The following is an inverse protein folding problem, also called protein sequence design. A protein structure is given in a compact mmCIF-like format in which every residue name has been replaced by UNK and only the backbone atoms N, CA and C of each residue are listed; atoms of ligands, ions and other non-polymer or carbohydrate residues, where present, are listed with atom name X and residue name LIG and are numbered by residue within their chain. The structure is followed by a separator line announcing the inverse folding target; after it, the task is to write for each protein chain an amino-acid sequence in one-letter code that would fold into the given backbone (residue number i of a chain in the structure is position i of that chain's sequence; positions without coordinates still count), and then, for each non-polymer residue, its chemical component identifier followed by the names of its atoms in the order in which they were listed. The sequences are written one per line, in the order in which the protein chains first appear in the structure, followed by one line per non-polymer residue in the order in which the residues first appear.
data_IF_574819577392
#
_entry.id   IF_574819577392
#
_cell.length_a   1.000
_cell.length_b   1.000
_cell.length_c   1.000
_cell.angle_alpha   90.00
_cell.angle_beta   90.00
_cell.angle_gamma   90.00
#
_symmetry.space_group_name_H-M   'P 1'
#
loop_
_entity.id
_entity.type
_entity.pdbx_description
1 polymer ?
#
# COMPACT_ATOMS: atom_id res chain seq x y z
N UNK A 1 -44.07 6.09 -31.97
CA UNK A 1 -44.45 5.23 -31.06
C UNK A 1 -44.69 3.62 -30.17
N UNK A 2 -44.33 2.95 -31.38
CA UNK A 2 -43.59 1.77 -31.19
C UNK A 2 -41.78 1.49 -30.62
N UNK A 3 -41.15 2.49 -30.37
CA UNK A 3 -39.90 2.09 -30.44
C UNK A 3 -40.23 2.35 -28.13
N UNK A 4 -40.71 3.22 -27.57
CA UNK A 4 -40.65 2.99 -26.21
C UNK A 4 -41.54 1.51 -25.83
N UNK A 5 -42.15 0.83 -26.08
CA UNK A 5 -42.60 -0.31 -25.53
C UNK A 5 -41.53 -1.54 -25.89
N UNK A 6 -41.22 -1.49 -26.46
CA UNK A 6 -40.07 -2.65 -26.84
C UNK A 6 -38.67 -2.56 -25.98
N UNK A 7 -38.00 -1.16 -25.85
CA UNK A 7 -37.35 -1.03 -24.66
C UNK A 7 -38.00 -1.41 -23.45
N UNK A 8 -39.11 -0.78 -22.93
CA UNK A 8 -39.98 -1.05 -21.91
C UNK A 8 -40.31 -2.62 -21.23
N UNK A 9 -40.45 -3.45 -22.66
CA UNK A 9 -40.82 -4.58 -22.44
C UNK A 9 -39.66 -6.00 -22.32
N UNK A 10 -38.19 -5.02 -22.90
CA UNK A 10 -37.29 -5.75 -22.47
C UNK A 10 -36.46 -5.74 -21.39
N UNK A 11 -36.70 -4.44 -20.52
CA UNK A 11 -36.65 -3.82 -19.38
C UNK A 11 -37.43 -4.70 -18.10
N UNK A 12 -39.12 -4.78 -18.92
CA UNK A 12 -39.77 -5.63 -17.58
C UNK A 12 -39.88 -7.59 -17.74
N UNK A 13 -39.40 -7.44 -18.52
CA UNK A 13 -39.76 -9.28 -18.78
C UNK A 13 -38.79 -9.91 -17.93
N UNK A 14 -37.40 -9.25 -17.15
CA UNK A 14 -36.95 -10.40 -16.03
C UNK A 14 -36.91 -9.79 -14.74
N UNK A 15 -37.56 -8.59 -14.38
CA UNK A 15 -38.04 -7.79 -13.19
C UNK A 15 -39.38 -8.43 -12.48
N UNK A 16 -38.94 -9.26 -11.82
CA UNK A 16 -40.10 -9.84 -11.23
C UNK A 16 -40.15 -8.94 -10.15
N UNK A 17 -41.59 -8.74 -9.76
CA UNK A 17 -42.31 -7.92 -8.69
C UNK A 17 -41.07 -8.09 -7.23
N UNK A 18 -40.19 -7.10 -7.06
CA UNK A 18 -39.68 -7.02 -5.93
C UNK A 18 -40.23 -5.95 -4.80
N UNK A 19 -40.32 -6.48 -3.15
CA UNK A 19 -40.96 -5.71 -2.76
C UNK A 19 -39.83 -4.70 -2.69
N UNK A 20 -40.18 -3.39 -2.29
CA UNK A 20 -39.90 -2.91 -1.64
C UNK A 20 -38.81 -2.55 -0.06
N UNK A 21 -37.93 -3.62 -0.37
CA UNK A 21 -37.07 -3.59 1.19
C UNK A 21 -36.49 -1.93 1.54
N UNK A 22 -36.63 -1.67 2.49
CA UNK A 22 -36.81 -0.34 2.64
C UNK A 22 -35.02 -0.61 3.09
N UNK A 23 -33.92 -1.13 1.98
CA UNK A 23 -32.41 -1.17 2.81
C UNK A 23 -31.69 0.31 2.15
N UNK A 24 -31.48 0.74 3.29
CA UNK A 24 -30.48 1.47 4.23
C UNK A 24 -29.67 1.94 2.54
N UNK A 25 -30.45 3.34 1.78
CA UNK A 25 -29.85 4.11 0.64
C UNK A 25 -28.47 4.52 0.82
N UNK A 26 -27.00 4.13 1.03
CA UNK A 26 -25.53 4.70 1.23
C UNK A 26 -25.72 5.80 0.30
N UNK A 27 -25.07 6.74 0.27
CA UNK A 27 -25.09 7.80 -1.10
C UNK A 27 -24.27 7.12 -2.13
N UNK A 28 -24.43 6.53 -2.88
CA UNK A 28 -23.77 6.03 -3.86
C UNK A 28 -23.68 6.80 -5.29
N UNK A 29 -23.58 8.26 -4.71
CA UNK A 29 -23.64 9.03 -6.02
C UNK A 29 -22.87 10.17 -5.65
N UNK A 30 -21.80 10.44 -6.43
CA UNK A 30 -20.81 11.67 -6.30
C UNK A 30 -20.85 13.08 -7.57
N UNK A 31 -20.45 13.83 -7.69
CA UNK A 31 -19.87 14.71 -8.19
C UNK A 31 -18.98 15.25 -8.59
N UNK A 32 -18.15 14.94 -9.33
CA UNK A 32 -16.85 15.15 -10.04
C UNK A 32 -16.98 16.74 -10.52
N UNK A 33 -16.78 17.87 -10.39
CA UNK A 33 -16.81 18.99 -10.52
C UNK A 33 -18.34 19.38 -11.37
N UNK A 34 -18.46 20.23 -12.32
CA UNK A 34 -19.96 21.11 -13.02
C UNK A 34 -20.28 19.75 -13.95
N UNK A 35 -19.70 18.97 -14.16
CA UNK A 35 -19.77 18.20 -15.85
C UNK A 35 -19.50 16.28 -15.89
N UNK A 36 -19.35 16.33 -14.69
CA UNK A 36 -19.44 14.63 -14.43
C UNK A 36 -19.91 14.15 -12.72
N UNK A 37 -20.71 13.60 -13.09
CA UNK A 37 -21.44 12.35 -11.93
C UNK A 37 -21.22 11.04 -11.78
N UNK A 38 -20.74 10.05 -10.87
CA UNK A 38 -20.23 9.68 -10.59
C UNK A 38 -20.93 8.47 -9.86
N UNK A 39 -21.39 7.40 -10.43
CA UNK A 39 -22.37 6.10 -9.82
C UNK A 39 -21.06 5.13 -9.23
N UNK A 40 -21.38 4.69 -7.85
CA UNK A 40 -20.70 3.34 -7.33
C UNK A 40 -21.58 2.33 -7.65
N UNK A 41 -21.22 1.20 -8.40
CA UNK A 41 -22.05 0.66 -9.24
C UNK A 41 -22.36 -0.73 -7.59
N UNK A 42 -23.75 -1.27 -7.99
CA UNK A 42 -24.08 -1.79 -6.65
C UNK A 42 -25.32 -3.45 -7.19
N UNK A 43 -25.80 -3.71 -6.60
CA UNK A 43 -26.73 -4.80 -6.37
C UNK A 43 -27.66 -4.56 -7.93
N UNK A 44 -28.34 -3.69 -8.10
CA UNK A 44 -28.86 -2.66 -8.61
C UNK A 44 -28.62 -2.75 -10.34
N UNK A 45 -27.62 -2.30 -10.35
CA UNK A 45 -26.68 -1.66 -11.11
C UNK A 45 -26.52 -3.32 -12.04
N UNK A 46 -26.08 -4.18 -11.36
CA UNK A 46 -25.84 -5.74 -12.11
C UNK A 46 -26.60 -6.11 -12.48
N UNK A 47 -27.82 -6.58 -11.38
CA UNK A 47 -28.82 -7.75 -11.10
C UNK A 47 -30.09 -7.07 -11.88
N UNK A 48 -30.24 -5.93 -11.85
CA UNK A 48 -31.45 -5.16 -12.23
C UNK A 48 -31.33 -4.22 -13.15
N UNK A 49 -30.35 -3.56 -13.56
CA UNK A 49 -30.21 -3.10 -14.90
C UNK A 49 -30.99 -1.56 -14.33
N UNK A 50 -31.11 -0.81 -13.32
CA UNK A 50 -31.29 0.46 -12.89
C UNK A 50 -30.29 1.20 -11.77
N UNK A 51 -30.48 2.38 -11.56
CA UNK A 51 -30.64 2.73 -10.35
C UNK A 51 -31.24 3.96 -10.03
N UNK A 52 -31.01 4.62 -8.57
CA UNK A 52 -31.92 5.56 -8.05
C UNK A 52 -30.92 6.69 -8.07
N UNK A 53 -31.45 8.20 -8.74
CA UNK A 53 -31.19 9.57 -9.08
C UNK A 53 -31.51 10.22 -7.70
N UNK A 54 -30.79 10.42 -6.58
CA UNK A 54 -30.79 11.52 -5.62
C UNK A 54 -31.28 12.88 -6.29
N UNK A 55 -32.02 13.66 -5.75
CA UNK A 55 -31.85 14.94 -5.83
C UNK A 55 -31.12 16.10 -6.52
N UNK A 56 -30.18 15.72 -5.73
CA UNK A 56 -28.54 16.35 -5.91
C UNK A 56 -28.17 16.32 -7.76
N UNK A 57 -28.28 14.71 -8.20
CA UNK A 57 -27.77 14.56 -9.41
C UNK A 57 -29.27 14.50 -10.60
N UNK A 58 -30.23 15.01 -9.93
CA UNK A 58 -30.96 15.08 -11.17
C UNK A 58 -31.08 16.31 -12.10
N UNK A 59 -30.31 17.45 -11.46
CA UNK A 59 -30.27 18.87 -12.30
C UNK A 59 -29.16 18.17 -12.89
N UNK A 60 -28.16 17.27 -13.22
CA UNK A 60 -26.92 16.57 -13.71
C UNK A 60 -27.91 16.56 -15.51
N UNK A 61 -28.95 15.70 -15.38
CA UNK A 61 -29.87 15.13 -16.24
C UNK A 61 -31.04 15.85 -16.76
N UNK A 62 -30.86 17.16 -16.32
CA UNK A 62 -32.16 18.39 -16.25
C UNK A 62 -33.40 17.77 -16.22
N UNK A 63 -33.56 16.91 -14.77
CA UNK A 63 -34.83 16.28 -14.75
C UNK A 63 -35.96 17.03 -14.30
N UNK A 64 -35.84 18.98 -13.94
CA UNK A 64 -36.65 19.52 -13.54
C UNK A 64 -38.28 19.46 -14.10
N UNK A 65 -38.09 19.24 -15.05
CA UNK A 65 -39.78 19.29 -15.40
C UNK A 65 -40.54 17.86 -15.40
N UNK A 66 -39.17 16.50 -15.26
CA UNK A 66 -40.22 15.12 -14.87
C UNK A 66 -41.02 14.90 -13.81
N UNK A 67 -42.58 14.78 -14.40
CA UNK A 67 -43.42 14.59 -13.43
C UNK A 67 -44.16 13.32 -13.07
N UNK A 68 -43.91 13.03 -11.62
CA UNK A 68 -44.39 11.35 -11.46
C UNK A 68 -45.31 11.12 -12.37
N UNK A 69 -45.25 9.53 -12.53
CA UNK A 69 -45.59 8.91 -13.30
C UNK A 69 -44.94 9.24 -15.14
N UNK A 70 -44.03 10.08 -15.22
CA UNK A 70 -43.84 10.44 -16.73
C UNK A 70 -42.29 9.36 -16.72
N UNK A 71 -41.86 9.24 -18.17
CA UNK A 71 -40.50 8.65 -18.52
C UNK A 71 -39.65 9.71 -19.23
N UNK A 72 -38.55 9.53 -19.46
CA UNK A 72 -37.48 10.39 -20.34
C UNK A 72 -36.85 9.52 -21.18
N UNK A 73 -37.00 9.41 -22.48
CA UNK A 73 -35.54 8.31 -23.08
C UNK A 73 -34.41 9.81 -23.00
N UNK A 74 -33.69 8.55 -22.51
CA UNK A 74 -31.81 8.88 -22.63
C UNK A 74 -31.67 8.46 -23.42
N UNK A 75 -30.21 8.66 -23.90
CA UNK A 75 -28.57 7.53 -24.61
C UNK A 75 -27.78 7.57 -23.81
N UNK A 76 -27.28 6.33 -23.28
CA UNK A 76 -25.95 6.05 -23.04
C UNK A 76 -24.99 5.95 -24.09
N UNK A 77 -23.87 6.74 -23.72
CA UNK A 77 -22.80 6.08 -25.12
C UNK A 77 -21.35 5.74 -24.28
N UNK A 78 -20.97 4.32 -24.81
CA UNK A 78 -20.01 3.98 -24.03
C UNK A 78 -18.87 3.68 -25.48
N UNK A 79 -17.68 4.52 -25.37
CA UNK A 79 -17.26 4.95 -26.44
C UNK A 79 -18.14 5.28 -27.83
N UNK A 80 -17.85 4.71 -28.99
CA UNK A 80 -19.00 4.57 -29.89
C UNK A 80 -19.89 3.91 -30.03
N UNK A 81 -20.43 3.20 -29.01
CA UNK A 81 -21.52 2.25 -29.07
C UNK A 81 -22.70 2.97 -27.89
N UNK A 82 -24.21 3.04 -28.96
CA UNK A 82 -24.77 3.79 -28.14
C UNK A 82 -26.02 2.69 -27.89
N UNK A 83 -26.51 2.75 -26.50
CA UNK A 83 -27.44 2.13 -25.50
C UNK A 83 -28.67 2.75 -24.97
N UNK A 84 -29.59 2.45 -25.80
CA UNK A 84 -31.00 3.41 -25.28
C UNK A 84 -31.17 3.08 -23.27
N UNK A 85 -31.84 3.71 -23.48
CA UNK A 85 -32.31 4.19 -21.41
C UNK A 85 -32.98 5.17 -21.40
N UNK A 86 -33.65 5.22 -20.33
CA UNK A 86 -34.84 5.71 -19.55
C UNK A 86 -34.35 6.53 -18.69
N UNK A 87 -35.20 7.18 -18.04
CA UNK A 87 -34.98 7.98 -16.44
C UNK A 87 -36.84 8.14 -16.27
N UNK A 88 -37.24 7.46 -15.07
CA UNK A 88 -38.52 7.69 -14.78
C UNK A 88 -38.23 8.14 -13.51
N UNK A 89 -39.61 8.63 -13.07
CA UNK A 89 -40.36 9.26 -11.88
C UNK A 89 -41.47 8.33 -11.51
N UNK A 90 -41.55 7.55 -10.74
CA UNK A 90 -42.58 6.82 -9.93
C UNK A 90 -44.16 7.19 -9.10
N UNK A 91 -44.86 6.44 -8.87
CA UNK A 91 -45.94 7.13 -8.74
C UNK A 91 -46.08 7.10 -7.12
N UNK A 92 -44.75 6.47 -6.26
CA UNK A 92 -44.68 6.28 -5.14
C UNK A 92 -44.96 7.98 -4.18
N UNK A 93 -44.98 7.48 -3.11
CA UNK A 93 -44.81 8.48 -1.84
C UNK A 93 -43.91 8.23 -1.00
N UNK A 94 -42.62 8.93 -0.76
CA UNK A 94 -42.38 10.12 -1.80
C UNK A 94 -42.26 9.29 -3.54
N UNK A 95 -42.24 10.36 -4.59
CA UNK A 95 -41.42 9.48 -5.70
C UNK A 95 -40.41 9.55 -5.77
N UNK A 96 -39.70 8.12 -6.52
CA UNK A 96 -38.51 8.02 -6.71
C UNK A 96 -38.04 8.14 -8.23
N UNK A 97 -37.13 8.73 -8.68
CA UNK A 97 -36.32 9.07 -9.87
C UNK A 97 -35.27 7.92 -9.64
N UNK A 98 -35.67 6.65 -11.13
CA UNK A 98 -34.59 5.79 -11.53
C UNK A 98 -34.02 5.94 -12.73
N UNK A 99 -33.04 5.83 -13.40
CA UNK A 99 -32.19 5.57 -14.44
C UNK A 99 -32.32 4.03 -14.98
N UNK A 100 -32.71 3.92 -15.82
CA UNK A 100 -33.15 2.32 -16.20
C UNK A 100 -32.29 2.12 -17.76
N UNK A 101 -31.94 1.12 -17.66
CA UNK A 101 -31.07 0.73 -18.98
C UNK A 101 -31.81 -0.43 -20.23
N UNK A 102 -31.48 -0.44 -21.17
CA UNK A 102 -31.22 -2.17 -22.17
C UNK A 102 -30.88 -3.14 -21.54
N UNK A 103 -31.34 -4.22 -22.39
CA UNK A 103 -30.72 -5.44 -21.96
C UNK A 103 -28.81 -5.21 -22.35
N UNK A 104 -28.72 -4.73 -23.50
CA UNK A 104 -26.84 -4.71 -24.05
C UNK A 104 -26.39 -4.11 -23.45
N UNK A 105 -26.64 -2.57 -22.77
CA UNK A 105 -25.56 -1.71 -21.46
C UNK A 105 -25.64 -3.18 -20.32
N UNK A 106 -26.83 -3.65 -20.29
CA UNK A 106 -26.67 -4.56 -18.87
C UNK A 106 -25.53 -5.59 -18.94
N UNK A 107 -25.66 -6.20 -20.62
CA UNK A 107 -25.21 -7.80 -20.93
C UNK A 107 -23.83 -7.06 -21.06
N UNK A 108 -23.04 -5.51 -21.30
CA UNK A 108 -21.83 -5.25 -21.52
C UNK A 108 -21.64 -4.89 -20.04
N UNK A 109 -21.78 -4.27 -19.16
CA UNK A 109 -21.47 -4.76 -17.59
C UNK A 109 -21.20 -5.71 -17.00
N UNK A 110 -22.32 -6.48 -17.02
CA UNK A 110 -21.45 -8.50 -17.14
C UNK A 110 -20.49 -8.97 -17.80
N UNK A 111 -20.41 -8.53 -18.72
CA UNK A 111 -19.53 -8.87 -19.70
C UNK A 111 -18.04 -8.61 -19.30
N UNK A 112 -17.91 -7.01 -18.77
CA UNK A 112 -16.72 -5.80 -17.80
C UNK A 112 -16.60 -6.91 -17.16
N UNK A 113 -17.17 -6.57 -16.03
CA UNK A 113 -17.77 -7.11 -14.44
C UNK A 113 -18.45 -8.50 -14.21
N UNK A 114 -17.77 -9.72 -14.44
CA UNK A 114 -18.55 -10.94 -14.42
C UNK A 114 -18.38 -11.44 -12.84
N UNK A 115 -17.22 -10.32 -12.19
CA UNK A 115 -17.19 -11.60 -10.84
C UNK A 115 -18.09 -9.91 -9.85
N UNK A 116 -18.47 -9.31 -9.98
CA UNK A 116 -19.69 -8.40 -9.74
C UNK A 116 -20.90 -9.16 -10.07
N UNK A 117 -21.41 -9.17 -11.36
CA UNK A 117 -22.84 -10.04 -11.16
C UNK A 117 -22.41 -11.02 -10.39
N UNK A 118 -21.54 -12.20 -10.91
CA UNK A 118 -22.01 -13.19 -9.88
C UNK A 118 -21.67 -12.98 -8.45
N UNK A 119 -21.32 -12.13 -7.99
CA UNK A 119 -21.21 -11.71 -6.54
C UNK A 119 -22.85 -11.28 -5.75
N UNK A 120 -23.10 -10.50 -6.57
CA UNK A 120 -24.72 -10.27 -6.42
C UNK A 120 -25.29 -11.26 -6.74
N UNK A 121 -25.08 -12.07 -7.49
CA UNK A 121 -25.72 -13.53 -7.51
C UNK A 121 -25.70 -14.26 -6.36
N UNK A 122 -24.87 -14.42 -5.78
CA UNK A 122 -24.92 -15.40 -4.83
C UNK A 122 -24.56 -14.84 -3.47
N UNK A 123 -24.67 -13.12 -3.21
CA UNK A 123 -24.64 -13.03 -1.95
C UNK A 123 -25.50 -12.00 -1.73
N UNK A 124 -26.23 -11.18 -0.90
CA UNK A 124 -26.97 -9.78 -0.28
C UNK A 124 -25.38 -8.74 -0.11
N UNK A 125 -24.58 -9.45 0.11
CA UNK A 125 -24.00 -8.67 0.96
C UNK A 125 -23.60 -6.99 0.03
N UNK A 126 -23.14 -6.11 0.73
CA UNK A 126 -22.80 -4.74 -0.04
C UNK A 126 -20.88 -4.90 0.07
N UNK A 127 -20.37 -4.09 -0.83
CA UNK A 127 -19.32 -3.83 -0.98
C UNK A 127 -18.70 -2.71 -1.42
N UNK A 128 -17.69 -2.02 -0.81
CA UNK A 128 -17.12 -0.77 -0.96
C UNK A 128 -16.04 -0.51 -2.17
N UNK A 129 -15.98 -1.91 -2.92
CA UNK A 129 -15.15 -1.81 -3.65
C UNK A 129 -15.75 -2.22 -5.26
N UNK A 130 -16.72 -1.85 -5.31
CA UNK A 130 -16.95 -2.23 -6.78
C UNK A 130 -16.99 -0.86 -7.52
N UNK A 131 -17.16 -1.48 -8.85
CA UNK A 131 -16.63 -0.72 -9.83
C UNK A 131 -17.75 1.00 -10.41
N UNK A 132 -16.58 2.11 -10.79
CA UNK A 132 -17.05 3.06 -10.85
C UNK A 132 -17.60 3.20 -12.39
N UNK A 133 -19.19 4.33 -12.16
CA UNK A 133 -19.28 4.72 -13.29
C UNK A 133 -19.50 6.00 -13.74
N UNK A 134 -18.87 6.17 -14.78
CA UNK A 134 -18.62 8.24 -14.77
C UNK A 134 -19.67 8.77 -16.17
N UNK A 135 -20.36 9.41 -15.60
CA UNK A 135 -21.15 9.94 -16.65
C UNK A 135 -21.00 11.41 -16.86
N UNK A 136 -21.08 11.79 -18.33
CA UNK A 136 -20.60 13.04 -18.57
C UNK A 136 -22.31 13.44 -19.84
N UNK A 137 -21.80 14.72 -20.15
CA UNK A 137 -23.21 15.36 -20.99
C UNK A 137 -22.80 15.79 -22.28
N UNK A 138 -23.04 15.06 -23.11
CA UNK A 138 -22.95 15.23 -24.62
C UNK A 138 -23.43 16.59 -25.27
N UNK A 139 -23.20 17.32 -25.94
CA UNK A 139 -23.68 18.64 -26.70
C UNK A 139 -25.51 18.44 -26.86
N UNK A 140 -25.65 16.90 -27.19
CA UNK A 140 -26.84 16.98 -27.30
C UNK A 140 -28.18 16.69 -26.31
N UNK A 141 -28.98 17.36 -26.21
CA UNK A 141 -30.07 17.13 -24.81
C UNK A 141 -30.38 15.64 -24.75
N UNK A 142 -30.54 15.34 -23.75
CA UNK A 142 -30.58 13.87 -23.09
C UNK A 142 -29.35 12.92 -23.81
N UNK A 143 -28.22 13.27 -24.18
CA UNK A 143 -26.96 12.19 -24.30
C UNK A 143 -25.87 11.87 -23.56
N UNK A 144 -25.51 11.41 -22.86
CA UNK A 144 -24.71 11.28 -21.31
C UNK A 144 -23.73 10.25 -22.13
N UNK A 145 -22.36 9.92 -22.04
CA UNK A 145 -21.29 9.66 -22.17
C UNK A 145 -21.00 8.51 -20.68
N UNK A 146 -21.16 7.65 -20.90
CA UNK A 146 -20.46 6.39 -19.89
C UNK A 146 -19.37 5.89 -19.87
N UNK A 147 -18.16 6.27 -18.84
CA UNK A 147 -17.46 5.38 -19.03
C UNK A 147 -17.09 4.54 -17.83
N UNK A 148 -17.05 3.25 -18.12
CA UNK A 148 -16.40 2.68 -16.90
C UNK A 148 -15.17 3.16 -16.52
N UNK A 149 -14.76 2.54 -15.32
CA UNK A 149 -13.39 2.39 -14.58
C UNK A 149 -12.59 2.34 -15.68
N UNK A 150 -11.76 3.00 -16.05
CA UNK A 150 -11.05 2.77 -17.27
C UNK A 150 -10.41 1.47 -18.00
N UNK A 151 -11.41 1.22 -18.78
CA UNK A 151 -10.28 -0.02 -19.84
C UNK A 151 -9.64 1.10 -20.66
N UNK A 152 -8.62 0.68 -20.62
CA UNK A 152 -7.33 1.42 -21.00
C UNK A 152 -7.47 2.29 -22.77
N UNK A 153 -7.75 3.29 -22.44
CA UNK A 153 -7.38 4.24 -23.38
C UNK A 153 -5.81 4.46 -23.89
N UNK A 154 -5.19 3.52 -24.41
CA UNK A 154 -4.37 3.70 -25.37
C UNK A 154 -4.24 5.25 -25.81
N UNK A 155 -3.70 6.19 -25.38
CA UNK A 155 -3.61 7.96 -25.98
C UNK A 155 -4.01 8.41 -24.73
N UNK A 156 -3.37 8.73 -23.71
CA UNK A 156 -3.03 9.44 -22.98
C UNK A 156 -1.30 9.23 -21.94
N UNK A 157 -0.66 10.17 -22.85
CA UNK A 157 0.80 9.99 -21.97
C UNK A 157 0.60 11.16 -20.96
N UNK A 158 0.12 10.37 -19.63
CA UNK A 158 0.37 10.66 -18.41
C UNK A 158 1.81 10.54 -18.29
N UNK A 159 2.39 11.97 -18.11
CA UNK A 159 4.22 11.94 -17.46
C UNK A 159 4.39 10.30 -17.06
N UNK A 160 5.21 9.41 -17.58
CA UNK A 160 6.01 8.52 -16.74
C UNK A 160 6.54 8.21 -15.73
N UNK A 161 6.68 9.92 -15.31
CA UNK A 161 7.76 9.95 -13.74
C UNK A 161 6.70 10.09 -12.91
N UNK A 162 7.37 9.83 -11.53
CA UNK A 162 6.16 9.44 -10.60
C UNK A 162 7.34 11.11 -9.73
N UNK A 163 6.50 12.42 -9.32
CA UNK A 163 7.63 13.34 -8.91
C UNK A 163 7.65 13.20 -7.06
N UNK A 164 7.99 11.72 -7.26
CA UNK A 164 8.63 11.28 -5.83
C UNK A 164 9.93 10.76 -5.69
N UNK A 165 11.04 11.11 -5.38
CA UNK A 165 11.94 10.06 -5.81
C UNK A 165 12.43 9.04 -4.62
N UNK A 166 12.86 8.07 -4.60
CA UNK A 166 13.26 7.02 -3.32
C UNK A 166 14.06 7.47 -2.32
N UNK A 167 13.26 7.09 -1.05
CA UNK A 167 13.66 8.31 0.35
C UNK A 167 12.75 9.15 0.76
N UNK A 168 11.68 9.86 -0.02
CA UNK A 168 10.96 10.58 0.02
C UNK A 168 10.09 10.42 1.01
N UNK A 169 9.72 10.95 2.17
CA UNK A 169 8.69 11.04 3.27
C UNK A 169 7.89 11.93 2.65
N UNK A 170 6.38 11.29 2.53
CA UNK A 170 5.57 12.21 2.09
C UNK A 170 4.12 11.76 2.73
N UNK A 171 3.12 13.02 3.64
CA UNK A 171 2.07 12.52 3.82
C UNK A 171 0.66 11.65 3.10
N UNK A 172 -0.19 11.33 3.14
CA UNK A 172 -1.32 11.03 2.86
C UNK A 172 -1.94 11.61 1.81
N UNK A 173 -2.10 12.91 1.90
CA UNK A 173 -2.73 13.42 0.89
C UNK A 173 -1.54 13.73 -0.13
N UNK A 174 -0.98 14.19 0.28
CA UNK A 174 -0.26 14.18 -0.75
C UNK A 174 0.01 12.60 -1.89
N UNK A 175 0.27 11.70 -1.52
CA UNK A 175 -0.07 10.09 -1.81
C UNK A 175 -1.13 10.17 -3.10
N UNK A 176 -2.21 10.96 -2.07
CA UNK A 176 -3.38 10.21 -3.10
C UNK A 176 -2.92 11.24 -4.29
N UNK A 177 -3.05 12.46 -4.08
CA UNK A 177 -3.12 13.54 -5.17
C UNK A 177 -2.19 12.89 -6.26
N UNK A 178 -0.79 12.62 -5.99
CA UNK A 178 0.30 11.90 -6.63
C UNK A 178 -0.13 10.30 -8.03
N UNK A 179 -0.89 9.37 -6.84
CA UNK A 179 -1.05 8.26 -7.23
C UNK A 179 -2.50 8.27 -7.69
N UNK A 180 -3.70 8.99 -7.11
CA UNK A 180 -5.06 8.85 -7.57
C UNK A 180 -5.54 7.65 -6.84
N UNK A 181 -5.04 7.31 -5.92
CA UNK A 181 -5.94 6.44 -5.02
C UNK A 181 -6.58 6.51 -3.97
N UNK A 182 -7.21 5.00 -3.29
CA UNK A 182 -7.93 5.54 -1.79
C UNK A 182 -6.98 6.13 -0.96
N UNK A 183 -7.76 6.63 0.49
CA UNK A 183 -6.93 7.03 1.29
C UNK A 183 -6.41 5.74 2.42
N UNK A 184 -7.21 4.70 2.42
CA UNK A 184 -7.19 3.60 3.29
C UNK A 184 -6.73 2.04 2.51
N UNK A 185 -6.19 1.34 3.97
CA UNK A 185 -5.98 0.25 3.13
C UNK A 185 -4.06 0.09 2.96
N UNK A 186 -3.29 -1.30 3.14
CA UNK A 186 -2.36 -1.30 3.11
C UNK A 186 -2.10 -1.93 1.10
N UNK A 187 -3.21 -1.81 0.03
CA UNK A 187 -3.31 -1.98 -0.96
C UNK A 187 -3.97 -1.30 -1.54
N UNK A 188 -3.26 0.33 -2.54
CA UNK A 188 -4.10 1.27 -2.78
C UNK A 188 -4.31 1.38 -4.34
N UNK A 189 -5.18 1.01 -5.08
CA UNK A 189 -5.20 0.59 -6.44
C UNK A 189 -6.06 1.79 -6.94
N UNK A 190 -5.12 2.26 -7.97
CA UNK A 190 -5.94 3.76 -8.58
C UNK A 190 -5.66 2.63 -10.36
N UNK A 191 -7.06 2.91 -10.57
CA UNK A 191 -7.71 2.10 -11.85
C UNK A 191 -7.22 3.11 -13.20
N UNK A 192 -7.61 4.10 -12.80
CA UNK A 192 -7.19 5.73 -13.44
C UNK A 192 -5.68 5.45 -14.57
N UNK A 193 -5.23 5.57 -13.25
CA UNK A 193 -3.50 5.24 -14.00
C UNK A 193 -2.81 4.15 -13.83
N UNK A 194 -3.79 3.10 -13.52
CA UNK A 194 -3.19 1.59 -13.90
C UNK A 194 -1.82 1.59 -12.58
N UNK A 195 -2.21 2.00 -11.40
CA UNK A 195 -0.91 1.99 -10.61
C UNK A 195 -1.56 0.89 -9.31
N UNK A 196 -0.69 0.76 -8.27
CA UNK A 196 -0.82 0.50 -7.52
C UNK A 196 0.33 0.55 -6.33
N UNK A 197 -0.66 1.29 -5.15
CA UNK A 197 0.64 1.69 -4.44
C UNK A 197 0.40 0.52 -2.63
N UNK A 198 1.18 0.39 -2.85
CA UNK A 198 1.61 -0.75 -1.33
C UNK A 198 2.08 0.08 -0.24
N UNK A 199 1.43 -0.49 1.02
CA UNK A 199 1.82 0.20 1.83
C UNK A 199 2.38 -0.88 3.32
N UNK A 200 3.38 -1.16 3.55
CA UNK A 200 4.22 -1.45 4.49
C UNK A 200 4.25 -0.77 5.79
N UNK A 201 3.27 -0.92 6.67
CA UNK A 201 2.87 -0.21 8.01
C UNK A 201 3.13 -0.85 9.27
N UNK A 202 4.77 -0.41 9.56
CA UNK A 202 5.92 -1.00 10.25
C UNK A 202 5.57 -0.41 12.17
N UNK A 203 4.24 0.26 12.13
CA UNK A 203 4.06 0.94 13.08
C UNK A 203 2.44 0.01 13.60
N UNK A 204 2.04 -0.92 13.03
CA UNK A 204 1.10 -1.97 13.25
C UNK A 204 1.38 -3.45 13.50
N UNK A 205 1.11 -4.43 14.53
CA UNK A 205 1.75 -5.22 14.93
C UNK A 205 1.17 -6.18 14.02
N UNK A 206 -0.03 -6.32 13.31
CA UNK A 206 -0.70 -7.41 12.30
C UNK A 206 0.29 -7.84 11.07
N UNK A 207 0.90 -7.13 10.49
CA UNK A 207 1.92 -7.97 9.17
C UNK A 207 3.26 -8.20 9.42
N UNK A 208 4.17 -9.02 9.12
CA UNK A 208 5.67 -9.42 9.27
C UNK A 208 6.06 -8.69 7.85
N UNK A 209 5.55 -7.52 7.46
CA UNK A 209 6.53 -7.13 6.33
C UNK A 209 7.95 -6.85 6.30
N UNK A 210 8.73 -7.44 5.48
CA UNK A 210 10.26 -7.51 5.51
C UNK A 210 11.18 -7.66 4.62
N UNK A 211 12.12 -7.41 4.50
CA UNK A 211 13.09 -7.51 3.89
C UNK A 211 13.85 -8.77 4.31
N UNK A 212 14.06 -9.65 3.52
CA UNK A 212 15.15 -10.76 2.97
C UNK A 212 15.89 -10.86 1.56
N UNK A 213 17.01 -10.25 1.43
CA UNK A 213 17.84 -10.01 0.46
C UNK A 213 17.78 -9.14 0.26
N UNK A 214 17.20 -9.00 -1.48
CA UNK A 214 16.87 -7.95 -1.90
C UNK A 214 15.35 -7.80 -2.34
N UNK A 215 14.80 -8.92 -1.94
CA UNK A 215 13.13 -9.40 -2.12
C UNK A 215 12.54 -8.68 -0.85
N UNK A 216 11.50 -7.65 -1.00
CA UNK A 216 10.66 -7.55 0.01
C UNK A 216 9.39 -8.24 0.01
N UNK A 217 9.09 -9.45 1.23
CA UNK A 217 7.86 -9.58 1.57
C UNK A 217 7.14 -9.23 1.84
N UNK A 218 5.90 -8.75 0.92
CA UNK A 218 4.87 -7.95 1.47
C UNK A 218 3.82 -8.92 1.85
N UNK A 219 3.16 -8.57 2.74
CA UNK A 219 1.83 -9.44 3.21
C UNK A 219 -0.26 -8.89 2.44
N UNK A 220 -0.17 -9.98 1.55
CA UNK A 220 -1.60 -9.33 1.06
C UNK A 220 -2.52 -8.84 2.22
N UNK A 221 -3.55 -8.47 1.31
CA UNK A 221 -4.91 -8.22 1.94
C UNK A 221 -6.18 -9.56 2.64
N UNK A 222 -6.63 -8.95 3.62
CA UNK A 222 -7.73 -10.08 4.48
C UNK A 222 -6.71 -9.96 5.57
N UNK A 223 -7.38 -9.35 7.06
CA UNK A 223 -6.86 -9.57 8.39
C UNK A 223 -7.81 -10.31 9.30
N UNK A 224 -8.97 -10.94 8.82
CA UNK A 224 -9.55 -12.22 9.26
C UNK A 224 -10.14 -13.17 8.82
N UNK A 225 -10.05 -14.47 8.97
CA UNK A 225 -10.31 -15.83 7.90
C UNK A 225 -9.39 -16.78 7.37
N UNK A 226 -9.74 -17.27 6.89
CA UNK A 226 -9.15 -18.68 6.47
C UNK A 226 -8.95 -17.96 4.75
N UNK A 227 -7.55 -18.10 4.64
CA UNK A 227 -7.20 -17.56 3.16
C UNK A 227 -7.37 -18.60 1.99
N UNK A 228 -7.85 -17.93 1.00
CA UNK A 228 -7.90 -18.55 -0.79
C UNK A 228 -7.00 -17.35 -1.20
N UNK A 229 -6.79 -18.08 -2.83
CA UNK A 229 -6.24 -16.83 -3.98
C UNK A 229 -7.70 -15.94 -4.35
N UNK A 230 -8.42 -15.91 -3.74
CA UNK A 230 -9.93 -15.41 -4.24
C UNK A 230 -10.17 -13.92 -3.46
N UNK A 231 -9.14 -13.54 -2.66
CA UNK A 231 -9.05 -12.29 -2.26
C UNK A 231 -8.66 -10.98 -3.11
N UNK A 232 -9.99 -10.19 -3.59
CA UNK A 232 -9.83 -9.46 -4.75
C UNK A 232 -8.07 -9.35 -5.59
N UNK A 233 -7.55 -8.43 -4.44
CA UNK A 233 -6.85 -7.69 -4.76
C UNK A 233 -5.43 -8.23 -4.66
N UNK A 234 -5.03 -9.43 -3.56
CA UNK A 234 -4.00 -10.58 -3.86
C UNK A 234 -4.18 -11.11 -5.23
N UNK A 235 -5.12 -11.43 -6.16
CA UNK A 235 -5.11 -11.81 -7.95
C UNK A 235 -4.38 -10.44 -8.46
N UNK A 236 -4.74 -9.03 -8.16
CA UNK A 236 -4.46 -7.70 -8.69
C UNK A 236 -2.74 -7.61 -8.82
N UNK A 237 -2.09 -8.21 -7.84
CA UNK A 237 -0.83 -8.55 -7.04
C UNK A 237 -0.08 -9.84 -8.08
N UNK A 238 -0.76 -10.69 -7.91
CA UNK A 238 -0.45 -11.81 -8.99
C UNK A 238 0.03 -11.58 -10.12
N UNK A 239 -1.53 -11.15 -11.10
CA UNK A 239 -1.44 -10.70 -12.28
C UNK A 239 -0.78 -9.29 -12.67
N UNK A 240 -0.11 -8.46 -12.02
CA UNK A 240 0.64 -7.10 -12.66
C UNK A 240 1.77 -6.93 -12.95
N UNK A 241 2.67 -8.37 -13.16
CA UNK A 241 3.34 -8.33 -14.60
C UNK A 241 2.75 -8.75 -15.38
N UNK A 242 1.64 -9.66 -15.71
CA UNK A 242 1.32 -9.45 -16.76
C UNK A 242 0.50 -9.13 -17.27
N UNK A 243 -0.81 -8.26 -16.73
CA UNK A 243 -1.32 -6.93 -16.82
C UNK A 243 -0.79 -5.35 -17.08
N UNK A 244 0.80 -5.55 -16.91
CA UNK A 244 1.37 -4.36 -16.83
C UNK A 244 1.06 -3.19 -15.67
N UNK A 245 0.36 -3.18 -14.36
CA UNK A 245 0.06 -2.80 -13.54
C UNK A 245 1.56 -2.55 -12.52
N UNK A 246 1.82 -1.05 -12.63
CA UNK A 246 2.88 -0.55 -12.09
C UNK A 246 2.38 -0.77 -10.56
N UNK A 247 3.31 -1.58 -9.69
CA UNK A 247 3.36 -1.54 -8.36
C UNK A 247 4.50 -0.27 -7.84
N UNK A 248 3.77 0.40 -6.40
CA UNK A 248 4.63 1.74 -5.97
C UNK A 248 4.79 1.03 -4.38
N UNK A 249 6.27 0.64 -3.58
CA UNK A 249 6.18 0.92 -2.74
C UNK A 249 6.47 1.71 -1.29
N UNK A 250 5.51 1.62 -0.70
CA UNK A 250 5.61 2.85 0.45
C UNK A 250 5.95 1.75 1.80
N UNK A 251 6.66 2.35 3.05
CA UNK A 251 6.67 1.91 4.12
C UNK A 251 6.61 3.12 5.40
N UNK A 252 5.86 2.65 6.31
CA UNK A 252 5.64 3.56 7.24
C UNK A 252 6.37 3.32 8.05
N UNK A 253 6.87 4.12 9.23
CA UNK A 253 7.73 3.86 10.39
C UNK A 253 6.98 5.12 11.80
N UNK A 254 6.80 6.20 10.98
CA UNK A 254 5.85 7.20 11.60
C UNK A 254 4.21 7.24 11.20
N UNK A 255 3.13 7.30 12.42
CA UNK A 255 1.79 7.17 12.14
C UNK A 255 1.86 8.67 11.26
N UNK A 256 0.97 8.48 9.54
CA UNK A 256 0.83 9.49 9.16
C UNK A 256 2.79 10.04 7.61
N UNK A 257 3.43 9.54 8.21
CA UNK A 257 4.69 9.83 7.25
C UNK A 257 4.90 8.10 6.43
N UNK A 258 5.13 8.45 5.19
CA UNK A 258 4.59 7.94 3.81
C UNK A 258 5.81 7.69 3.64
N UNK A 259 7.03 6.63 3.34
CA UNK A 259 8.13 6.58 2.84
C UNK A 259 8.18 5.72 1.46
N UNK A 260 8.27 6.83 0.66
CA UNK A 260 8.28 6.24 -0.93
C UNK A 260 9.99 5.51 -0.95
N UNK A 261 9.30 3.79 -1.21
CA UNK A 261 10.50 2.50 -1.45
C UNK A 261 11.04 2.98 -2.65
N UNK A 262 9.95 3.06 -3.76
CA UNK A 262 10.47 3.02 -5.18
C UNK A 262 9.32 1.96 -5.77
N UNK A 263 9.36 2.14 -7.33
CA UNK A 263 8.69 1.08 -7.92
C UNK A 263 9.27 -0.39 -7.90
N UNK A 264 8.37 -1.42 -7.74
CA UNK A 264 8.63 -2.54 -7.28
C UNK A 264 7.74 -3.76 -8.60
N UNK A 265 8.22 -5.08 -8.66
CA UNK A 265 7.60 -5.93 -9.17
C UNK A 265 7.23 -7.19 -8.97
N UNK A 266 6.41 -7.71 -9.33
CA UNK A 266 6.43 -9.36 -8.88
C UNK A 266 7.03 -10.01 -8.73
N UNK A 267 8.39 -11.10 -8.38
CA UNK A 267 9.56 -11.62 -8.20
C UNK A 267 9.33 -13.05 -8.14
N UNK A 268 8.82 -13.41 -7.73
CA UNK A 268 8.39 -15.01 -7.28
C UNK A 268 6.70 -15.25 -7.37
N UNK A 269 6.28 -16.29 -6.99
CA UNK A 269 5.36 -16.98 -6.82
C UNK A 269 4.66 -16.60 -5.04
N UNK A 270 3.90 -15.92 -5.16
CA UNK A 270 3.22 -15.69 -3.75
C UNK A 270 3.02 -16.95 -3.02
N UNK A 271 3.35 -17.25 -1.49
CA UNK A 271 3.26 -18.09 -1.18
C UNK A 271 2.65 -18.08 0.63
N UNK A 272 2.12 -18.80 0.86
CA UNK A 272 1.42 -18.81 2.76
C UNK A 272 2.01 -19.09 3.10
N UNK A 273 2.03 -17.68 4.59
CA UNK A 273 2.64 -18.02 5.80
C UNK A 273 1.73 -18.12 6.62
N UNK A 274 2.24 -18.09 7.80
CA UNK A 274 1.27 -17.82 9.25
C UNK A 274 1.76 -17.24 10.03
N UNK A 275 1.07 -16.33 10.14
CA UNK A 275 0.94 -15.22 11.20
C UNK A 275 0.18 -14.69 12.15
N UNK A 276 -0.06 -14.20 12.96
CA UNK A 276 -0.99 -13.95 14.30
C UNK A 276 -1.58 -12.64 13.38
N UNK A 277 -2.93 -12.44 13.83
CA UNK A 277 -3.43 -11.11 13.62
C UNK A 277 -3.40 -10.08 14.98
N UNK A 278 -4.62 -8.67 14.85
CA UNK A 278 -4.31 -7.71 16.19
C UNK A 278 -5.26 -8.98 17.22
N UNK A 279 -6.07 -10.22 16.69
CA UNK A 279 -6.28 -10.57 18.25
C UNK A 279 -5.41 -11.61 18.87
N UNK A 280 -4.07 -11.92 18.19
CA UNK A 280 -3.28 -12.86 18.26
C UNK A 280 -3.53 -14.30 17.75
N UNK A 281 -4.56 -14.36 17.20
CA UNK A 281 -5.25 -15.78 16.30
C UNK A 281 -3.95 -16.16 15.32
N UNK A 282 -3.38 -16.82 14.95
CA UNK A 282 -2.66 -17.63 14.38
C UNK A 282 -3.87 -17.76 13.18
N UNK A 283 -3.18 -17.37 11.85
CA UNK A 283 -3.74 -17.30 9.99
C UNK A 283 -3.01 -17.39 9.20
N UNK A 284 -3.39 -18.35 8.32
CA UNK A 284 -2.27 -17.85 7.11
C UNK A 284 -2.30 -16.62 6.27
N UNK A 285 -1.70 -16.17 5.79
CA UNK A 285 -1.11 -14.84 5.17
C UNK A 285 -1.01 -15.54 3.67
N UNK A 286 -1.65 -14.64 2.93
CA UNK A 286 -0.38 -14.84 1.48
C UNK A 286 0.72 -13.77 1.75
N UNK A 287 1.90 -14.08 1.13
CA UNK A 287 2.98 -13.16 1.27
C UNK A 287 3.10 -13.30 -0.45
N UNK A 288 3.59 -11.95 -0.91
CA UNK A 288 4.03 -11.40 -2.26
C UNK A 288 5.49 -10.80 -2.28
N UNK A 289 6.33 -11.54 -3.04
CA UNK A 289 7.82 -11.35 -2.96
C UNK A 289 7.78 -10.58 -4.01
N UNK A 290 8.36 -9.34 -3.44
CA UNK A 290 8.58 -8.17 -4.22
C UNK A 290 10.59 -7.85 -4.64
N UNK A 291 10.42 -7.11 -6.22
CA UNK A 291 12.10 -6.63 -5.95
C UNK A 291 12.19 -5.42 -6.35
N UNK A 292 12.62 -4.60 -6.36
CA UNK A 292 12.55 -2.88 -7.01
C UNK A 292 13.37 -3.37 -8.33
N UNK A 293 12.33 -2.54 -9.63
CA UNK A 293 12.59 -2.39 -10.53
C UNK A 293 13.86 -2.08 -10.54
N UNK A 294 14.59 -2.39 -11.76
CA UNK A 294 16.39 -1.83 -12.28
C UNK A 294 17.16 -2.30 -11.69
N UNK A 295 17.06 -3.63 -10.41
CA UNK A 295 18.22 -4.03 -9.52
C UNK A 295 18.39 -2.54 -8.84
N UNK A 296 17.57 -2.01 -8.52
CA UNK A 296 18.18 -1.07 -7.26
C UNK A 296 17.83 -1.67 -5.60
N UNK A 297 18.68 -0.95 -4.89
CA UNK A 297 18.49 -1.08 -3.56
C UNK A 297 17.62 -0.45 -3.20
N UNK A 298 17.06 -0.66 -1.58
CA UNK A 298 15.94 -0.06 -1.45
C UNK A 298 16.68 0.83 -0.42
N UNK A 299 15.86 1.84 -0.26
CA UNK A 299 16.36 3.57 -0.07
C UNK A 299 16.98 3.43 1.57
N UNK A 300 17.65 4.71 1.66
CA UNK A 300 18.90 4.63 3.43
C UNK A 300 17.75 5.01 3.81
N UNK A 301 17.70 4.24 5.16
CA UNK A 301 16.82 4.38 6.11
C UNK A 301 17.93 5.33 7.01
N UNK A 302 17.80 6.48 7.67
CA UNK A 302 18.00 7.24 8.81
C UNK A 302 18.16 5.94 9.97
N UNK A 303 19.19 5.87 10.47
CA UNK A 303 20.12 4.83 11.82
C UNK A 303 18.35 4.87 12.75
N UNK A 304 17.91 5.99 13.68
CA UNK A 304 16.92 6.21 13.96
C UNK A 304 15.74 5.31 14.10
N UNK A 305 15.07 5.44 13.11
CA UNK A 305 14.05 4.58 12.29
C UNK A 305 14.53 3.01 12.08
N UNK A 306 15.38 2.40 12.08
CA UNK A 306 15.97 1.06 12.24
C UNK A 306 15.67 1.01 13.93
N UNK A 307 16.22 1.32 14.75
CA UNK A 307 16.64 1.12 16.03
C UNK A 307 14.86 1.53 16.48
N UNK A 308 14.28 2.32 15.78
CA UNK A 308 12.71 1.70 16.90
C UNK A 308 11.82 0.70 16.48
N UNK A 309 12.22 -0.08 14.98
CA UNK A 309 11.69 -0.97 14.43
C UNK A 309 12.13 -2.30 14.87
N UNK A 310 13.49 -2.51 15.28
CA UNK A 310 13.71 -3.51 16.01
C UNK A 310 13.80 -3.60 17.52
N UNK A 311 13.23 -2.10 18.12
CA UNK A 311 13.01 -2.03 19.52
C UNK A 311 11.48 -2.64 19.59
N UNK A 312 10.40 -2.18 18.82
CA UNK A 312 9.51 -2.94 18.73
C UNK A 312 9.36 -4.51 18.33
N UNK A 313 9.59 -4.64 18.00
CA UNK A 313 10.09 -6.32 17.09
C UNK A 313 10.81 -7.41 18.47
N UNK A 314 11.61 -6.45 19.52
CA UNK A 314 12.69 -6.92 20.81
C UNK A 314 11.29 -7.55 21.49
N UNK A 315 10.49 -6.16 21.93
CA UNK A 315 9.61 -5.92 22.88
C UNK A 315 8.58 -7.00 22.54
N UNK A 316 8.40 -7.18 21.33
CA UNK A 316 7.37 -8.37 21.03
C UNK A 316 7.49 -9.66 21.35
N UNK A 317 9.16 -10.59 20.66
CA UNK A 317 9.61 -11.22 21.32
C UNK A 317 9.69 -11.52 22.77
N UNK A 318 10.37 -10.37 23.33
CA UNK A 318 10.26 -10.34 24.69
C UNK A 318 8.78 -10.81 25.53
N UNK A 319 7.80 -11.03 25.32
CA UNK A 319 6.91 -11.01 25.73
C UNK A 319 6.27 -12.26 25.30
N UNK A 320 6.67 -12.96 25.02
CA UNK A 320 5.99 -14.74 24.24
C UNK A 320 6.87 -15.19 25.82
N UNK A 321 6.04 -16.11 25.98
CA UNK A 321 6.19 -16.85 26.66
C UNK A 321 7.37 -18.28 26.16
N UNK A 322 8.15 -18.88 27.01
CA UNK A 322 9.18 -20.01 26.51
C UNK A 322 9.07 -20.55 25.54
N UNK A 323 8.36 -21.54 25.92
CA UNK A 323 7.44 -22.28 24.90
C UNK A 323 7.26 -21.59 23.93
N UNK A 324 6.34 -20.63 23.93
CA UNK A 324 5.94 -19.98 22.29
C UNK A 324 7.00 -19.46 21.64
N UNK A 325 8.32 -19.28 21.95
CA UNK A 325 9.09 -18.61 21.38
C UNK A 325 10.08 -19.71 20.56
N UNK A 326 9.64 -21.59 21.28
CA UNK A 326 10.45 -22.68 20.48
C UNK A 326 10.43 -23.05 19.59
N UNK A 327 8.77 -22.79 19.13
CA UNK A 327 8.38 -22.73 17.64
C UNK A 327 8.54 -21.85 16.81
N UNK A 328 8.46 -20.24 16.31
CA UNK A 328 9.15 -19.63 15.42
C UNK A 328 10.69 -19.41 15.31
N UNK A 329 11.66 -19.91 16.42
CA UNK A 329 13.00 -19.99 16.96
C UNK A 329 13.18 -20.98 15.81
N UNK A 330 12.98 -22.59 15.70
CA UNK A 330 13.15 -23.27 15.07
C UNK A 330 12.73 -23.59 13.99
N UNK A 331 11.73 -22.97 13.29
CA UNK A 331 11.06 -22.64 11.59
C UNK A 331 11.46 -21.73 11.02
N UNK A 332 12.05 -20.77 11.86
CA UNK A 332 12.78 -19.36 11.28
C UNK A 332 13.71 -19.90 10.01
N UNK A 333 13.60 -19.43 9.17
CA UNK A 333 14.23 -19.83 7.65
C UNK A 333 15.71 -19.46 7.93
N UNK A 334 16.28 -20.58 8.06
CA UNK A 334 17.82 -21.12 8.21
C UNK A 334 18.70 -19.77 7.33
N UNK A 335 18.35 -18.78 6.75
CA UNK A 335 19.27 -17.49 5.85
C UNK A 335 18.74 -16.58 7.09
N UNK A 336 18.65 -15.68 7.87
CA UNK A 336 18.30 -15.01 8.21
C UNK A 336 18.16 -13.88 7.31
N UNK A 337 16.75 -13.08 7.74
CA UNK A 337 16.67 -11.67 6.83
C UNK A 337 17.67 -10.95 6.80
N UNK A 338 18.78 -10.99 5.43
CA UNK A 338 19.36 -10.13 5.20
C UNK A 338 19.46 -9.17 4.71
N UNK A 339 19.08 -7.93 5.14
CA UNK A 339 18.75 -6.38 4.03
C UNK A 339 20.44 -6.01 3.49
N UNK A 340 20.71 -5.64 2.75
CA UNK A 340 21.66 -5.25 2.48
C UNK A 340 21.38 -3.60 2.52
N UNK A 341 22.15 -3.37 3.45
CA UNK A 341 22.16 -1.68 3.95
C UNK A 341 23.61 -1.33 3.61
N UNK A 342 23.06 -0.42 2.51
CA UNK A 342 24.14 1.07 2.23
C UNK A 342 24.20 1.71 2.98
N UNK A 343 25.32 1.25 4.18
CA UNK A 343 25.19 2.39 4.89
C UNK A 343 26.46 3.97 4.19
N UNK A 344 26.12 5.35 4.89
CA UNK A 344 27.04 5.80 4.52
C UNK A 344 27.86 5.42 5.59
N UNK A 345 29.14 4.89 5.15
CA UNK A 345 30.76 4.66 5.85
C UNK A 345 31.40 5.88 5.58
N UNK A 346 31.15 6.74 6.82
CA UNK A 346 32.48 8.00 6.52
C UNK A 346 33.98 6.77 6.43
N UNK A 347 34.57 6.90 5.33
CA UNK A 347 35.91 6.36 5.42
C UNK A 347 36.76 6.84 6.23
N UNK A 348 37.17 6.52 7.37
CA UNK A 348 37.84 7.35 8.81
C UNK A 348 39.14 6.57 7.63
N UNK A 349 40.13 7.62 7.76
CA UNK A 349 42.03 7.55 7.08
C UNK A 349 42.25 6.47 8.21
N UNK A 350 42.33 5.42 7.52
CA UNK A 350 43.16 4.50 7.67
C UNK A 350 44.12 4.47 8.58
N UNK A 351 45.42 5.35 8.04
CA UNK A 351 46.50 6.01 9.20
C UNK A 351 46.22 5.85 10.15
N UNK A 352 44.91 7.08 10.64
CA UNK A 352 44.60 7.11 11.72
C UNK A 352 43.90 5.88 12.81
N UNK A 353 43.49 5.14 11.98
CA UNK A 353 43.00 3.65 12.27
C UNK A 353 44.14 2.84 12.61
N UNK A 354 45.04 2.73 11.75
CA UNK A 354 46.05 1.93 12.36
C UNK A 354 46.81 2.76 13.45
N UNK A 355 47.06 4.19 13.77
CA UNK A 355 48.00 4.65 14.49
C UNK A 355 47.27 4.21 15.93
N UNK A 356 46.18 4.22 15.82
CA UNK A 356 45.54 4.10 17.56
C UNK A 356 45.11 2.63 17.63
N UNK A 357 45.22 1.86 16.67
CA UNK A 357 45.50 0.71 17.18
C UNK A 357 46.80 -0.13 17.41
N UNK A 358 48.01 0.11 16.56
CA UNK A 358 48.95 0.24 17.17
C UNK A 358 49.78 0.92 18.59
N UNK A 359 49.24 2.06 18.83
CA UNK A 359 49.31 2.93 20.16
C UNK A 359 48.88 2.13 21.77
N UNK A 360 47.01 1.34 20.65
CA UNK A 360 46.65 0.22 22.21
C UNK A 360 47.24 -0.91 22.27
N UNK A 361 48.45 -0.88 21.41
CA UNK A 361 49.10 -2.50 21.81
C UNK A 361 48.78 -3.27 22.15
N UNK A 362 47.44 -4.35 21.46
CA UNK A 362 46.72 -4.67 21.65
C UNK A 362 45.49 -4.82 23.60
N UNK A 363 45.48 -3.19 23.88
CA UNK A 363 44.96 -3.90 25.55
C UNK A 363 43.71 -2.49 24.52
N UNK A 364 42.35 -3.40 25.20
CA UNK A 364 41.40 -1.81 25.48
C UNK A 364 41.33 -0.73 25.89
N UNK A 365 41.01 0.62 25.31
CA UNK A 365 41.40 1.68 25.84
C UNK A 365 40.25 2.33 26.77
N UNK A 366 39.02 1.36 26.74
CA UNK A 366 37.97 1.87 28.00
C UNK A 366 38.42 0.55 29.19
N UNK A 367 38.26 -0.59 29.01
CA UNK A 367 38.26 -1.19 29.88
C UNK A 367 39.66 -1.99 30.65
N UNK A 368 41.08 -1.58 29.97
CA UNK A 368 41.94 -2.01 29.75
C UNK A 368 42.25 -3.40 29.91
N UNK A 369 41.55 -4.21 29.61
CA UNK A 369 41.68 -5.71 29.09
C UNK A 369 42.30 -6.10 27.84
N UNK A 370 43.11 -7.23 27.67
CA UNK A 370 43.64 -7.59 26.32
C UNK A 370 42.40 -7.57 25.44
N UNK A 371 42.79 -7.36 24.09
CA UNK A 371 42.07 -8.32 23.00
C UNK A 371 41.70 -9.51 23.10
N UNK A 372 40.15 -9.58 23.13
CA UNK A 372 39.20 -10.83 23.22
C UNK A 372 39.60 -11.97 22.18
N UNK A 373 40.38 -11.79 21.17
CA UNK A 373 40.83 -12.72 20.31
C UNK A 373 42.02 -11.97 19.34
N UNK A 374 42.06 -12.61 18.28
CA UNK A 374 43.64 -12.32 17.45
C UNK A 374 42.62 -12.34 15.87
N UNK A 375 42.64 -11.74 14.93
CA UNK A 375 42.32 -11.54 13.52
C UNK A 375 43.34 -12.74 12.97
N UNK A 376 42.69 -13.11 11.80
CA UNK A 376 43.45 -14.05 10.95
C UNK A 376 44.60 -13.91 10.57
N UNK A 377 44.92 -12.87 10.81
CA UNK A 377 46.77 -12.35 10.48
C UNK A 377 47.73 -12.74 12.01
N UNK A 378 47.21 -12.76 13.01
CA UNK A 378 47.28 -13.37 13.81
C UNK A 378 47.53 -11.91 14.97
N UNK A 379 47.16 -10.52 14.72
CA UNK A 379 47.05 -9.23 15.46
C UNK A 379 46.22 -9.37 16.57
N UNK A 380 45.85 -8.81 17.57
CA UNK A 380 45.25 -8.29 18.71
C UNK A 380 43.93 -7.51 17.70
N UNK A 381 42.60 -8.27 18.42
CA UNK A 381 41.27 -7.73 17.58
C UNK A 381 40.87 -6.61 18.31
N UNK A 382 40.84 -5.31 18.04
CA UNK A 382 40.43 -4.16 18.15
C UNK A 382 39.71 -2.99 17.62
N UNK A 383 38.33 -2.76 17.57
CA UNK A 383 37.75 -2.12 16.92
C UNK A 383 37.55 -0.77 17.40
N UNK A 384 37.97 0.55 15.71
CA UNK A 384 38.18 1.61 16.28
C UNK A 384 36.75 2.34 16.57
N UNK A 385 36.98 3.78 17.43
CA UNK A 385 35.86 4.14 17.78
C UNK A 385 36.11 5.89 18.43
N UNK A 386 35.54 6.42 17.50
CA UNK A 386 35.24 8.19 17.43
C UNK A 386 34.69 8.45 19.11
N UNK A 387 35.24 9.16 20.04
CA UNK A 387 34.96 9.62 21.22
C UNK A 387 33.80 10.14 20.46
N UNK A 388 33.85 11.46 19.80
CA UNK A 388 32.71 12.50 19.04
C UNK A 388 32.55 11.84 17.64
N UNK A 389 31.32 11.43 17.83
CA UNK A 389 30.91 10.73 16.97
C UNK A 389 30.63 11.75 15.32
N UNK A 390 31.44 11.13 13.85
CA UNK A 390 31.52 11.94 13.15
C UNK A 390 30.43 12.35 12.31
N UNK A 391 29.60 11.65 12.61
CA UNK A 391 27.66 12.05 12.56
C UNK A 391 27.56 13.44 13.17
N UNK A 392 28.19 13.14 14.46
CA UNK A 392 27.68 14.81 15.14
C UNK A 392 28.98 15.63 15.10
N UNK A 393 29.72 15.94 14.07
CA UNK A 393 30.95 16.66 13.60
C UNK A 393 32.21 16.37 14.50
N UNK A 394 31.98 14.91 15.17
CA UNK A 394 33.42 14.69 15.21
C UNK A 394 34.19 14.54 14.19
N UNK A 395 35.77 15.06 14.37
CA UNK A 395 36.88 15.26 13.65
C UNK A 395 37.53 13.39 13.93
N UNK A 396 37.68 12.88 12.58
CA UNK A 396 38.67 11.55 12.50
C UNK A 396 39.97 12.07 11.97
N UNK A 397 40.67 12.57 13.86
CA UNK A 397 42.05 12.45 14.17
C UNK A 397 42.10 11.63 15.35
N UNK A 398 43.58 11.98 15.55
CA UNK A 398 44.32 11.05 16.90
C UNK A 398 43.96 11.28 17.91
N UNK A 399 43.12 12.64 18.35
CA UNK A 399 42.61 12.99 19.25
C UNK A 399 41.20 12.75 19.50
N UNK A 400 40.71 12.47 18.63
CA UNK A 400 39.51 11.60 18.66
C UNK A 400 39.16 10.18 18.51
N UNK A 401 40.32 9.55 18.21
CA UNK A 401 39.95 7.94 17.52
C UNK A 401 40.76 7.09 19.04
N UNK A 402 40.40 6.28 19.69
CA UNK A 402 40.13 4.85 20.05
C UNK A 402 40.19 3.44 19.60
N UNK A 403 40.93 2.87 20.45
CA UNK A 403 41.21 1.24 20.16
C UNK A 403 40.24 0.52 20.96
N UNK A 404 39.18 -0.33 21.14
CA UNK A 404 38.24 -0.32 22.26
C UNK A 404 37.84 -2.50 21.77
N UNK A 405 38.00 -2.82 22.89
CA UNK A 405 37.14 -4.15 22.58
C UNK A 405 36.54 -4.15 22.27
N UNK A 406 35.67 -5.80 21.22
CA UNK A 406 33.84 -5.38 20.51
C UNK A 406 32.98 -5.35 21.69
N UNK A 407 33.40 -5.72 22.69
CA UNK A 407 32.20 -5.03 23.70
C UNK A 407 32.15 -4.19 24.61
N UNK A 408 33.47 -3.74 24.48
CA UNK A 408 33.73 -2.31 24.92
C UNK A 408 32.73 -1.00 23.60
N UNK A 409 33.20 -1.11 22.79
CA UNK A 409 32.41 -0.78 21.16
C UNK A 409 30.88 -0.63 21.19
N UNK A 410 30.69 -1.78 21.32
CA UNK A 410 28.75 -2.35 21.43
C UNK A 410 28.46 -1.66 22.41
N UNK A 411 29.34 -1.50 24.01
CA UNK A 411 28.69 -0.61 24.88
C UNK A 411 28.69 0.90 24.11
N UNK A 412 29.49 1.26 24.22
CA UNK A 412 29.66 2.90 23.86
C UNK A 412 28.90 3.60 22.83
N UNK A 413 28.37 2.26 21.72
CA UNK A 413 27.46 2.52 20.44
C UNK A 413 25.84 2.50 21.37
N UNK A 414 25.73 0.86 22.20
CA UNK A 414 24.55 1.06 23.17
C UNK A 414 24.13 1.61 24.07
N UNK A 415 25.03 1.97 25.09
CA UNK A 415 24.80 2.72 26.33
C UNK A 415 25.01 4.39 26.35
N UNK A 416 26.19 4.48 25.38
CA UNK A 416 26.62 6.09 25.56
C UNK A 416 26.89 6.47 26.63
N UNK A 417 27.42 6.27 27.64
CA UNK A 417 27.69 6.84 28.93
C UNK A 417 28.58 7.63 29.08
N UNK A 418 28.10 8.76 30.10
CA UNK A 418 29.33 10.07 30.08
C UNK A 418 30.30 9.74 30.93
N UNK A 419 30.20 8.81 31.53
CA UNK A 419 31.59 8.57 32.46
C UNK A 419 32.76 7.68 31.71
N UNK A 420 32.20 6.62 30.21
CA UNK A 420 32.92 6.39 29.75
C UNK A 420 33.57 7.45 28.18
N UNK A 421 32.89 8.07 28.12
CA UNK A 421 33.27 9.60 26.95
C UNK A 421 33.97 10.03 27.89
N UNK A 422 34.39 10.44 29.17
CA UNK A 422 35.13 10.78 30.44
C UNK A 422 36.75 10.10 30.41
N UNK A 423 36.15 9.20 30.48
CA UNK A 423 37.71 7.98 30.69
C UNK A 423 38.11 8.06 29.37
N UNK A 424 37.41 8.19 28.08
CA UNK A 424 38.28 7.78 26.73
C UNK A 424 38.90 9.14 26.65
N UNK A 425 37.53 10.47 26.55
CA UNK A 425 38.86 11.96 26.37
C UNK A 425 39.92 11.96 26.76
N UNK A 426 40.19 11.72 28.53
CA UNK A 426 41.26 11.50 29.54
C UNK A 426 42.38 10.60 29.01
N UNK A 427 42.31 9.75 28.64
CA UNK A 427 42.92 8.76 27.78
C UNK A 427 43.99 9.29 26.74
N UNK A 428 43.18 10.10 26.14
CA UNK A 428 43.30 11.09 24.83
C UNK A 428 43.98 11.99 24.76
N UNK A 429 43.94 13.05 25.84
CA UNK A 429 44.22 14.25 26.69
C UNK A 429 45.44 13.40 27.16
N UNK A 430 45.91 12.37 28.28
CA UNK A 430 47.13 11.94 28.71
C UNK A 430 47.88 11.95 27.59
N UNK A 431 48.51 12.39 27.17
CA UNK A 431 49.66 11.79 26.12
C UNK A 431 51.21 12.12 27.35
N UNK A 432 51.55 10.76 27.18
CA UNK A 432 53.27 10.64 27.79
C UNK A 432 53.81 12.08 27.47
#
# INVERSE_FOLDING_TARGET
MEEIEDIIAAAEEDGGDVPDDEDVRGDTWTTEGETCVVKKTDRHVFLYRETVLPEKIQAFFSLADLLPGKKRKIVLWQEQRRFDAFIEKTLHDPPLTRLRWGKEFGSLLRKTYPEWYDFYKKSRDESDDTPLLFFSGRQGAGEYDVAFDRAPSRDTATSDEVPVLPGDVIDNERLREIFTCSSQGAMRRSLVTNRVVLIADHTRPACDDKWIGKTFHFTGMGLTGEQGLSFNQNKTLCESNEKGTRLFLFEVFEEGNYTYTGEVELALNPYLSRQTDKENTVRDVTVFPLILKGNAHPPFRKKAALETNEEITLKKAQKLPLDEREFPAKYSLTEGGRREVVTEVFDGDQIVAEYAKRKAAGTCQLCNKPAPFKNHDGEPYLEIHHIVSLAEGGQDTIENVVALCPNCHRKMHVLNLPADEVRLKNRVSLRD
#
